data_IF_898197686194
#
_entry.id   IF_898197686194
#
_cell.length_a   1.000
_cell.length_b   1.000
_cell.length_c   1.000
_cell.angle_alpha   90.00
_cell.angle_beta   90.00
_cell.angle_gamma   90.00
#
_symmetry.space_group_name_H-M   'P 1'
#
loop_
_entity.id
_entity.type
_entity.pdbx_description
1 polymer ?
#
# COMPACT_ATOMS: atom_id res chain seq x y z
N UNK A 1 17.27 -13.70 8.28
CA UNK A 1 16.32 -12.78 8.21
C UNK A 1 15.08 -12.61 7.29
N UNK A 2 13.76 -12.53 7.87
CA UNK A 2 12.72 -12.63 7.09
C UNK A 2 11.92 -11.74 7.46
N UNK A 3 10.23 -11.80 6.33
CA UNK A 3 9.35 -10.45 7.25
C UNK A 3 8.06 -10.94 8.04
N UNK A 4 8.08 -10.27 8.90
CA UNK A 4 6.82 -11.65 10.06
C UNK A 4 5.46 -10.52 9.90
N UNK A 5 5.52 -9.10 9.36
CA UNK A 5 4.35 -8.55 9.26
C UNK A 5 4.67 -7.30 8.17
N UNK A 6 3.11 -7.17 7.74
CA UNK A 6 3.09 -5.68 6.28
C UNK A 6 1.97 -4.95 7.20
N UNK A 7 1.77 -3.87 7.52
CA UNK A 7 1.09 -2.80 7.85
C UNK A 7 0.92 -2.24 6.46
N UNK A 8 -0.46 -2.07 5.64
CA UNK A 8 -1.05 -0.90 4.60
C UNK A 8 -1.54 -0.09 4.81
N UNK A 9 -1.61 1.10 4.81
CA UNK A 9 -2.33 2.42 4.78
C UNK A 9 -2.45 3.17 3.68
N UNK A 10 -3.66 3.55 3.14
CA UNK A 10 -3.84 4.28 1.70
C UNK A 10 -3.65 3.86 0.64
N UNK A 11 -2.95 2.48 0.57
CA UNK A 11 -2.47 1.69 -0.77
C UNK A 11 -3.84 1.06 -1.84
N UNK A 12 -3.95 1.74 -2.98
CA UNK A 12 -5.08 1.08 -3.75
C UNK A 12 -6.33 0.88 -3.15
N UNK A 13 -6.92 -0.26 -3.71
CA UNK A 13 -8.12 -1.08 -2.74
C UNK A 13 -8.11 -1.16 -1.30
N UNK A 14 -6.55 -0.80 -0.65
CA UNK A 14 -6.76 -1.40 0.86
C UNK A 14 -6.43 0.52 1.69
N UNK A 15 -7.23 0.57 2.33
CA UNK A 15 -7.59 1.37 3.48
C UNK A 15 -6.60 1.65 4.25
N UNK A 16 -6.99 0.65 5.06
CA UNK A 16 -6.14 -0.02 6.38
C UNK A 16 -5.97 -1.77 6.03
N UNK A 17 -4.82 -2.10 6.41
CA UNK A 17 -4.98 -4.16 6.32
C UNK A 17 -3.62 -4.20 6.92
N UNK A 18 -3.19 -5.13 7.86
CA UNK A 18 -2.07 -5.79 8.24
C UNK A 18 -2.29 -7.57 7.79
N UNK A 19 -1.19 -7.85 7.28
CA UNK A 19 -1.04 -9.19 7.22
C UNK A 19 0.48 -9.64 7.45
N UNK A 20 0.33 -10.82 8.49
CA UNK A 20 1.52 -11.90 9.15
C UNK A 20 1.65 -12.43 8.21
N UNK A 21 2.90 -13.13 8.75
CA UNK A 21 3.46 -13.82 7.60
C UNK A 21 4.08 -14.82 8.27
N UNK A 22 4.05 -15.98 8.09
CA UNK A 22 4.53 -17.52 8.49
C UNK A 22 5.60 -17.40 7.84
N UNK A 23 7.34 -18.63 7.79
CA UNK A 23 7.97 -19.12 6.75
C UNK A 23 7.78 -19.39 5.26
N UNK A 24 6.61 -19.53 5.20
CA UNK A 24 5.47 -20.57 4.05
C UNK A 24 4.24 -19.72 4.04
N UNK A 25 4.42 -18.67 3.50
CA UNK A 25 2.63 -17.66 3.33
C UNK A 25 2.25 -17.85 1.69
N UNK A 26 0.93 -18.57 2.09
CA UNK A 26 -0.13 -18.37 0.35
C UNK A 26 -1.02 -17.46 0.25
N UNK A 27 -1.11 -16.51 -0.35
CA UNK A 27 -2.30 -15.56 -0.18
C UNK A 27 -2.95 -16.10 -1.62
N UNK A 28 -4.72 -16.93 -0.98
CA UNK A 28 -5.50 -17.09 -1.75
C UNK A 28 -6.87 -16.16 -1.37
N UNK A 29 -7.33 -15.79 -2.71
CA UNK A 29 -8.79 -15.15 -2.99
C UNK A 29 -9.32 -14.90 -4.16
N UNK A 30 -10.34 -14.31 -4.24
CA UNK A 30 -11.02 -13.98 -5.06
C UNK A 30 -10.36 -13.02 -5.84
N UNK A 31 -10.43 -12.61 -7.38
CA UNK A 31 -9.59 -11.59 -8.50
C UNK A 31 -10.05 -10.11 -7.72
N UNK A 32 -9.31 -9.24 -7.71
CA UNK A 32 -8.90 -7.95 -7.14
C UNK A 32 -9.18 -7.69 -5.11
N UNK A 33 -9.02 -9.03 -4.97
CA UNK A 33 -9.48 -9.14 -3.34
C UNK A 33 -7.92 -8.39 -2.40
N UNK A 34 -7.10 -7.69 -3.45
CA UNK A 34 -5.85 -7.03 -3.23
C UNK A 34 -4.31 -7.59 -2.85
N UNK A 35 -4.56 -9.19 -3.04
CA UNK A 35 -3.35 -9.73 -2.79
C UNK A 35 -1.95 -9.85 -3.91
N UNK A 36 -2.32 -9.40 -5.14
CA UNK A 36 -1.00 -8.32 -6.17
C UNK A 36 -0.88 -6.93 -5.14
N UNK A 37 -1.65 -6.29 -4.47
CA UNK A 37 -1.45 -5.28 -3.95
C UNK A 37 -0.72 -5.67 -2.69
N UNK A 38 -0.77 -6.13 -2.02
CA UNK A 38 0.20 -6.75 -0.94
C UNK A 38 1.62 -7.38 -1.33
N UNK A 39 1.82 -7.98 -2.45
CA UNK A 39 2.92 -8.11 -3.27
C UNK A 39 3.84 -7.13 -3.54
N UNK A 40 3.27 -6.05 -4.56
CA UNK A 40 3.63 -4.53 -4.40
C UNK A 40 3.90 -4.04 -3.51
N UNK A 41 3.29 -3.92 -2.71
CA UNK A 41 3.83 -3.22 -1.32
C UNK A 41 5.41 -3.52 -0.95
N UNK A 42 5.00 -5.11 -0.66
CA UNK A 42 6.10 -5.45 -0.37
C UNK A 42 7.73 -4.95 -1.21
N UNK A 43 7.51 -5.02 -3.07
CA UNK A 43 8.05 -4.45 -3.47
C UNK A 43 8.54 -3.44 -3.42
N UNK A 44 7.72 -2.32 -3.26
CA UNK A 44 7.89 -1.20 -2.73
C UNK A 44 8.65 -0.72 -1.56
N UNK A 45 8.59 -1.66 -0.55
CA UNK A 45 9.31 -1.44 0.85
C UNK A 45 10.82 -2.20 0.07
N UNK A 46 11.22 -3.33 -0.54
CA UNK A 46 12.00 -3.67 -0.35
C UNK A 46 13.25 -3.34 -1.91
N UNK A 47 13.13 -2.29 -2.20
CA UNK A 47 13.93 -1.79 -3.84
C UNK A 47 13.27 -2.53 -5.16
N UNK A 48 12.52 -3.17 -4.95
CA UNK A 48 11.93 -3.84 -6.19
C UNK A 48 11.35 -2.96 -7.40
N UNK A 49 11.35 -1.27 -6.76
CA UNK A 49 10.50 -0.47 -7.60
C UNK A 49 10.57 -0.55 -8.98
N UNK A 50 12.06 -1.07 -9.55
CA UNK A 50 11.82 -0.86 -10.99
C UNK A 50 10.84 -1.94 -11.71
N UNK A 51 10.37 -2.94 -10.83
CA UNK A 51 9.64 -3.73 -10.88
C UNK A 51 7.75 -3.61 -10.85
N UNK A 52 7.91 -2.45 -10.38
CA UNK A 52 6.94 -2.07 -10.04
C UNK A 52 6.50 -0.56 -10.77
N UNK A 53 5.43 -0.41 -11.34
CA UNK A 53 5.14 0.89 -12.35
C UNK A 53 5.68 1.96 -11.04
N UNK A 54 5.75 3.13 -12.11
CA UNK A 54 5.86 4.38 -11.13
C UNK A 54 4.52 4.52 -10.37
N UNK A 55 4.33 4.94 -8.87
CA UNK A 55 3.56 5.08 -8.43
C UNK A 55 2.82 6.69 -9.15
N UNK A 56 0.94 6.67 -8.81
CA UNK A 56 0.06 8.26 -9.75
C UNK A 56 -0.75 8.21 -8.62
N UNK A 57 -1.62 8.94 -8.36
CA UNK A 57 -2.59 9.31 -8.01
C UNK A 57 -3.43 8.19 -7.40
N UNK A 58 -3.57 7.30 -9.01
CA UNK A 58 -4.84 5.96 -8.63
C UNK A 58 -3.98 4.91 -7.95
N UNK A 59 -2.68 5.07 -7.34
CA UNK A 59 -2.54 4.47 -6.07
C UNK A 59 -2.75 4.36 -5.01
N UNK A 60 -2.92 5.89 -4.77
CA UNK A 60 -3.91 5.94 -3.40
C UNK A 60 -5.28 5.67 -3.10
N UNK A 61 -5.77 5.18 -1.81
CA UNK A 61 -7.00 4.97 -2.05
C UNK A 61 -7.59 6.21 -2.35
N UNK A 62 -9.12 5.23 -2.99
CA UNK A 62 -10.28 6.24 -3.60
C UNK A 62 -9.62 6.98 -5.05
N UNK A 63 -8.01 7.31 -5.29
CA UNK A 63 -7.36 7.43 -6.45
C UNK A 63 -7.71 8.73 -6.37
N UNK A 64 -7.83 9.90 -5.26
CA UNK A 64 -7.83 10.83 -5.12
C UNK A 64 -7.23 11.97 -4.25
N UNK A 65 -5.83 11.51 -4.08
CA UNK A 65 -5.20 12.07 -3.03
C UNK A 65 -5.18 13.49 -2.65
N UNK A 66 -5.72 13.79 -1.57
CA UNK A 66 -5.46 15.34 -0.39
C UNK A 66 -4.15 15.46 -0.29
N UNK A 67 -4.00 16.75 0.22
CA UNK A 67 -2.77 17.25 0.38
C UNK A 67 -2.21 16.57 1.93
N UNK A 68 -2.78 16.16 2.59
CA UNK A 68 -2.92 15.10 3.76
C UNK A 68 -2.71 13.49 3.82
N UNK A 69 -3.25 13.56 2.58
CA UNK A 69 -2.98 11.60 2.43
C UNK A 69 -2.00 11.44 2.13
N UNK A 70 -1.51 9.84 2.93
CA UNK A 70 -0.34 9.53 2.67
C UNK A 70 -0.49 7.97 2.25
N UNK A 71 0.24 7.53 1.71
CA UNK A 71 0.67 5.89 1.31
C UNK A 71 1.42 5.39 2.55
N UNK A 72 1.00 4.57 3.31
CA UNK A 72 2.33 3.94 4.77
C UNK A 72 1.76 2.65 4.16
N UNK A 73 3.22 2.23 4.21
CA UNK A 73 3.77 0.60 4.48
C UNK A 73 4.53 0.00 5.08
N UNK A 74 4.63 -0.46 6.40
CA UNK A 74 5.29 -0.72 7.23
C UNK A 74 6.06 -2.67 7.61
N UNK A 75 6.95 -2.70 7.20
CA UNK A 75 7.26 -4.54 6.96
C UNK A 75 8.42 -4.14 8.60
N UNK A 76 7.45 -5.40 9.28
CA UNK A 76 8.57 -5.60 10.56
C UNK A 76 8.87 -7.42 9.96
N UNK A 77 10.61 -6.60 10.48
CA UNK A 77 11.83 -7.63 9.71
C UNK A 77 12.50 -8.28 11.04
N UNK A 78 12.12 -9.92 10.86
CA UNK A 78 13.10 -10.29 12.24
C UNK A 78 13.96 -11.74 11.54
N UNK A 79 13.93 -12.32 12.54
CA UNK A 79 15.44 -13.49 12.35
C UNK A 79 16.75 -13.01 11.82
N UNK A 80 17.59 -12.09 12.95
CA UNK A 80 18.40 -11.23 12.55
C UNK A 80 19.38 -12.49 13.89
N UNK A 81 20.68 -13.23 13.35
CA UNK A 81 21.46 -14.48 14.54
C UNK A 81 21.54 -13.62 15.36
N UNK A 82 21.45 -14.37 16.39
CA UNK A 82 21.75 -14.46 17.92
C UNK A 82 20.50 -13.66 18.41
N UNK A 83 19.45 -12.61 18.16
CA UNK A 83 18.90 -12.10 18.48
C UNK A 83 19.46 -11.16 19.41
N UNK A 84 20.48 -10.22 18.98
CA UNK A 84 21.51 -9.66 19.87
C UNK A 84 21.50 -8.08 18.84
N UNK A 85 20.81 -7.00 19.12
CA UNK A 85 21.34 -5.98 18.17
C UNK A 85 22.87 -5.46 18.13
N UNK A 86 23.72 -5.65 19.08
CA UNK A 86 25.11 -5.65 19.42
C UNK A 86 25.72 -6.28 17.69
N UNK A 87 25.26 -7.57 17.60
CA UNK A 87 26.04 -7.75 16.36
C UNK A 87 25.21 -7.65 15.14
N UNK A 88 24.64 -6.99 15.30
CA UNK A 88 23.63 -6.46 13.83
C UNK A 88 23.88 -4.70 13.80
N UNK A 89 25.32 -4.30 13.96
CA UNK A 89 25.49 -3.02 13.56
C UNK A 89 24.93 -2.18 12.58
N UNK A 90 24.85 -2.78 11.67
CA UNK A 90 24.24 -1.90 10.16
C UNK A 90 23.10 -1.73 10.27
N UNK A 91 22.29 -2.26 11.13
CA UNK A 91 20.78 -2.27 10.99
C UNK A 91 20.74 -1.31 12.18
N UNK A 92 20.98 -1.38 14.00
CA UNK A 92 21.12 -0.78 15.09
C UNK A 92 21.78 0.16 15.30
N UNK A 93 21.39 1.52 15.15
CA UNK A 93 22.59 2.52 15.46
C UNK A 93 21.77 3.23 16.23
N UNK A 94 21.84 4.19 17.02
CA UNK A 94 21.59 5.74 17.72
C UNK A 94 20.60 6.40 16.48
N UNK A 95 21.12 6.15 15.13
CA UNK A 95 20.53 6.64 13.69
C UNK A 95 20.01 6.28 13.12
N UNK A 96 19.95 4.83 13.30
CA UNK A 96 18.59 4.24 12.35
C UNK A 96 18.00 3.14 12.99
N UNK A 97 18.02 1.66 12.77
CA UNK A 97 16.88 0.97 13.34
C UNK A 97 17.05 0.91 15.00
N UNK A 98 15.68 1.16 15.54
CA UNK A 98 15.48 1.04 16.85
C UNK A 98 15.14 -0.18 16.76
N UNK A 99 15.72 -0.86 18.03
CA UNK A 99 15.38 -1.97 18.49
C UNK A 99 14.05 -2.38 18.93
N UNK A 100 13.08 -3.63 18.55
CA UNK A 100 12.21 -3.77 18.56
C UNK A 100 12.12 -5.31 18.83
N UNK A 101 10.86 -5.84 19.52
CA UNK A 101 10.62 -7.09 19.95
C UNK A 101 9.64 -8.00 19.21
N UNK A 102 9.70 -8.80 18.23
CA UNK A 102 8.53 -9.27 17.76
C UNK A 102 7.59 -10.65 18.80
N UNK A 103 6.47 -10.39 19.26
CA UNK A 103 6.18 -11.62 19.31
C UNK A 103 5.11 -12.60 18.90
N UNK A 104 5.90 -13.58 18.67
CA UNK A 104 5.50 -14.92 17.58
C UNK A 104 4.19 -15.28 17.86
N UNK A 105 3.48 -15.24 19.36
CA UNK A 105 1.85 -15.55 19.43
C UNK A 105 0.86 -14.71 18.86
N UNK A 106 1.15 -13.73 19.30
CA UNK A 106 0.28 -12.39 19.10
C UNK A 106 0.30 -11.19 17.97
N UNK A 107 1.33 -11.44 17.44
CA UNK A 107 2.27 -10.61 16.10
C UNK A 107 2.57 -9.34 16.47
N UNK A 108 2.32 -8.82 17.92
CA UNK A 108 2.65 -7.88 18.59
C UNK A 108 4.13 -7.14 18.42
N UNK A 109 4.58 -6.36 18.59
CA UNK A 109 5.71 -5.21 18.28
C UNK A 109 6.01 -4.75 19.69
N UNK A 110 6.79 -5.18 20.07
CA UNK A 110 7.53 -4.18 21.38
C UNK A 110 8.71 -3.57 21.99
N UNK A 111 8.54 -2.50 22.38
CA UNK A 111 9.80 -1.71 22.58
C UNK A 111 11.00 -2.42 23.18
N UNK A 112 10.30 -2.93 24.57
CA UNK A 112 11.22 -4.01 24.99
C UNK A 112 11.01 -5.46 25.33
N UNK A 113 12.23 -6.22 25.49
CA UNK A 113 11.70 -8.03 25.42
C UNK A 113 12.04 -7.84 26.67
N UNK A 114 10.36 -8.80 27.03
CA UNK A 114 10.02 -9.56 28.43
C UNK A 114 10.07 -10.91 28.27
N UNK A 115 10.26 -11.62 27.14
CA UNK A 115 9.86 -13.04 26.90
C UNK A 115 11.41 -12.99 26.00
N UNK A 116 11.61 -14.33 26.28
CA UNK A 116 13.25 -15.23 25.96
C UNK A 116 12.64 -15.49 24.39
N UNK A 117 11.29 -16.23 24.11
CA UNK A 117 10.89 -16.25 22.69
C UNK A 117 10.83 -14.84 21.81
N UNK A 118 10.87 -13.95 22.28
CA UNK A 118 10.52 -12.79 21.18
C UNK A 118 11.43 -12.49 20.70
N UNK A 119 11.44 -12.36 19.74
CA UNK A 119 12.47 -12.39 18.32
C UNK A 119 13.24 -10.92 18.11
N UNK A 120 14.19 -10.53 17.73
CA UNK A 120 14.50 -9.08 18.12
C UNK A 120 14.19 -8.81 16.40
N UNK A 121 13.36 -7.82 16.19
CA UNK A 121 12.54 -7.21 15.13
C UNK A 121 13.05 -5.04 14.86
N UNK A 122 12.81 -5.50 13.61
CA UNK A 122 13.36 -4.00 13.21
C UNK A 122 12.45 -3.70 11.71
N UNK A 123 11.13 -2.15 12.51
CA UNK A 123 10.87 -2.03 11.23
C UNK A 123 10.90 -1.31 10.44
N UNK A 124 10.55 -1.34 8.95
CA UNK A 124 11.26 -0.46 7.74
C UNK A 124 9.56 -0.14 7.60
N UNK A 125 9.60 1.21 6.85
CA UNK A 125 8.38 1.75 6.37
C UNK A 125 8.93 2.46 4.86
N UNK A 126 7.90 2.66 4.11
CA UNK A 126 7.62 3.22 2.73
C UNK A 126 6.68 4.19 2.91
N UNK A 127 6.69 5.29 2.47
CA UNK A 127 5.64 6.45 2.59
C UNK A 127 5.45 7.29 1.05
N UNK A 128 4.76 7.73 0.72
CA UNK A 128 4.35 8.50 -0.23
C UNK A 128 3.41 9.48 -0.13
N UNK A 129 3.85 10.45 -1.17
CA UNK A 129 2.72 11.90 -0.91
C UNK A 129 2.40 12.42 -2.73
N UNK A 130 1.21 12.45 -2.57
CA UNK A 130 1.31 13.12 -4.27
C UNK A 130 1.29 14.97 -4.00
N UNK A 131 2.51 14.89 -4.59
CA UNK A 131 2.94 16.51 -4.80
C UNK A 131 1.81 16.86 -6.07
N UNK A 132 0.67 17.56 -5.80
CA UNK A 132 -0.41 18.11 -6.77
C UNK A 132 0.42 19.16 -7.52
N UNK A 133 0.98 20.23 -7.40
CA UNK A 133 1.34 21.41 -8.30
C UNK A 133 2.14 20.61 -9.40
N UNK A 134 3.47 19.49 -8.97
CA UNK A 134 4.23 18.82 -9.96
C UNK A 134 3.32 17.85 -10.84
N UNK A 135 1.93 16.92 -10.21
CA UNK A 135 1.33 15.77 -10.48
C UNK A 135 2.25 14.80 -10.10
N UNK A 136 3.71 14.55 -9.10
CA UNK A 136 4.26 13.35 -9.03
C UNK A 136 4.22 12.95 -7.65
N UNK A 137 4.37 11.77 -7.67
CA UNK A 137 4.28 11.09 -6.25
C UNK A 137 6.07 11.02 -5.61
N UNK A 138 5.88 11.43 -4.93
CA UNK A 138 6.97 11.28 -3.37
C UNK A 138 7.07 10.65 -2.82
N UNK A 139 8.18 9.40 -2.68
CA UNK A 139 8.71 8.72 -1.84
C UNK A 139 9.42 8.57 -0.82
N UNK A 140 9.44 8.13 -0.01
CA UNK A 140 10.48 7.68 1.37
C UNK A 140 10.63 6.36 1.47
N UNK A 141 11.98 5.91 1.86
CA UNK A 141 11.89 4.59 2.82
C UNK A 141 13.05 5.34 3.66
N UNK A 142 12.35 4.55 5.31
CA UNK A 142 12.90 4.96 6.12
C UNK A 142 12.79 4.21 7.34
N UNK A 143 13.57 3.88 8.30
CA UNK A 143 13.04 3.01 9.77
C UNK A 143 12.28 3.80 10.12
N UNK A 144 11.30 2.93 10.39
CA UNK A 144 9.92 2.75 11.69
C UNK A 144 10.14 2.74 12.61
N UNK A 145 10.21 4.29 13.85
CA UNK A 145 10.03 4.13 14.92
C UNK A 145 8.87 4.01 16.03
N UNK A 146 8.00 5.31 15.98
CA UNK A 146 6.36 4.95 16.44
C UNK A 146 5.94 5.81 15.71
N UNK A 147 4.40 5.22 15.26
CA UNK A 147 3.68 6.16 14.65
C UNK A 147 2.74 7.16 15.24
N UNK A 148 3.61 7.84 16.25
CA UNK A 148 3.34 9.36 16.85
C UNK A 148 4.52 10.34 16.16
N UNK A 149 5.06 9.97 15.24
CA UNK A 149 6.30 10.66 14.20
C UNK A 149 5.36 11.21 13.39
N UNK A 150 5.54 12.98 13.02
CA UNK A 150 4.51 13.16 12.82
C UNK A 150 5.14 12.83 10.98
N UNK A 151 4.31 14.18 10.20
CA UNK A 151 4.18 14.23 8.27
C UNK A 151 6.07 13.60 8.25
N UNK A 152 6.39 12.44 7.60
CA UNK A 152 7.72 12.19 7.33
C UNK A 152 8.20 13.18 6.05
N UNK A 153 7.39 13.75 5.58
CA UNK A 153 8.01 14.66 4.34
C UNK A 153 7.44 16.39 4.79
N UNK A 154 7.61 16.42 6.43
CA UNK A 154 7.58 17.66 6.87
C UNK A 154 8.49 18.14 7.31
N UNK A 155 9.37 17.07 8.70
CA UNK A 155 10.04 17.12 9.95
C UNK A 155 11.10 17.26 9.72
N UNK A 156 11.57 16.47 8.11
CA UNK A 156 12.85 15.75 7.84
C UNK A 156 13.98 14.51 8.75
N UNK A 157 12.82 14.41 9.97
CA UNK A 157 13.39 13.38 11.22
C UNK A 157 13.42 12.10 10.97
N UNK A 158 13.09 11.54 9.47
CA UNK A 158 13.13 9.99 9.27
C UNK A 158 14.74 9.78 8.67
N UNK A 159 15.13 9.01 9.13
CA UNK A 159 16.30 8.08 8.94
C UNK A 159 16.08 7.25 7.69
N UNK A 160 16.26 7.81 6.55
CA UNK A 160 16.59 7.00 5.21
C UNK A 160 16.93 5.77 5.68
N UNK A 161 16.36 4.68 4.74
CA UNK A 161 16.56 3.45 4.86
C UNK A 161 17.51 3.04 3.10
N UNK A 162 18.84 2.44 3.76
CA UNK A 162 19.79 2.11 3.03
C UNK A 162 19.94 1.49 2.22
N UNK A 163 20.01 1.27 0.46
CA UNK A 163 19.72 0.04 -0.64
C UNK A 163 20.42 -1.16 -0.23
N UNK A 164 21.81 -0.97 0.88
CA UNK A 164 22.55 -1.74 0.87
C UNK A 164 21.79 -2.47 1.66
N UNK A 165 21.34 -2.12 2.74
CA UNK A 165 20.05 -3.09 4.15
C UNK A 165 18.87 -3.55 3.49
N UNK A 166 18.27 -3.27 2.22
CA UNK A 166 17.51 -3.87 0.99
C UNK A 166 18.29 -5.04 0.42
N UNK A 167 19.52 -5.00 0.31
CA UNK A 167 20.35 -6.41 -0.63
C UNK A 167 20.25 -7.29 0.87
N UNK A 168 20.31 -6.92 1.88
CA UNK A 168 20.88 -8.14 2.80
C UNK A 168 19.24 -8.45 3.15
N UNK A 169 18.26 -7.89 3.09
CA UNK A 169 17.39 -8.68 3.64
C UNK A 169 16.94 -10.07 2.31
N UNK A 170 17.21 -10.04 1.05
CA UNK A 170 17.37 -11.06 -0.33
C UNK A 170 15.94 -11.11 -0.54
N UNK A 171 15.04 -10.18 -0.61
CA UNK A 171 13.67 -10.24 -0.88
C UNK A 171 14.05 -10.27 -2.71
N UNK A 172 13.02 -11.39 -3.23
CA UNK A 172 13.32 -11.84 -4.51
C UNK A 172 11.80 -11.84 -5.01
N UNK A 173 11.60 -11.32 -6.08
CA UNK A 173 10.25 -11.14 -6.48
C UNK A 173 10.02 -11.91 -8.06
N UNK A 174 9.58 -12.85 -8.39
CA UNK A 174 8.97 -13.45 -9.51
C UNK A 174 7.94 -13.03 -10.25
N UNK A 175 7.62 -12.07 -11.07
CA UNK A 175 6.42 -11.78 -11.80
C UNK A 175 6.06 -12.94 -12.56
N UNK A 176 4.86 -13.10 -12.16
CA UNK A 176 3.69 -14.04 -13.43
C UNK A 176 3.86 -13.02 -14.39
N UNK A 177 4.04 -12.82 -15.51
CA UNK A 177 4.20 -12.15 -17.00
C UNK A 177 2.37 -12.57 -17.26
N UNK A 178 1.74 -11.27 -17.03
CA UNK A 178 0.37 -10.81 -17.42
C UNK A 178 0.43 -9.91 -18.41
N UNK A 179 -0.17 -10.13 -19.34
CA UNK A 179 0.32 -9.54 -20.48
C UNK A 179 -0.37 -8.46 -20.84
N UNK A 180 -0.82 -7.88 -19.53
CA UNK A 180 -1.98 -6.69 -20.55
C UNK A 180 -1.45 -5.37 -19.72
N UNK A 181 -0.74 -4.87 -19.17
CA UNK A 181 -0.22 -3.21 -18.50
C UNK A 181 0.03 -2.65 -19.33
N UNK A 182 -0.47 -2.36 -20.63
CA UNK A 182 -0.20 -1.27 -21.69
C UNK A 182 -1.64 -0.59 -22.10
N UNK A 183 -2.45 -0.31 -20.60
CA UNK A 183 -3.11 0.56 -20.70
C UNK A 183 -2.82 2.06 -20.99
N UNK A 184 -2.82 2.76 -22.04
CA UNK A 184 -2.84 4.37 -21.91
C UNK A 184 -3.64 4.35 -20.60
N UNK A 185 -2.72 5.48 -19.76
CA UNK A 185 -3.81 6.36 -18.60
C UNK A 185 -3.00 7.86 -18.47
N UNK A 186 -3.70 8.42 -18.46
CA UNK A 186 -3.32 10.16 -18.10
C UNK A 186 -1.88 10.02 -17.05
N UNK A 187 -1.48 9.13 -16.54
CA UNK A 187 0.02 8.97 -16.07
C UNK A 187 1.03 8.83 -17.47
N UNK A 188 0.56 9.16 -18.56
CA UNK A 188 2.07 9.14 -19.55
C UNK A 188 2.73 10.10 -19.14
N UNK A 189 4.39 9.29 -18.89
CA UNK A 189 5.27 10.31 -18.97
C UNK A 189 5.57 10.99 -19.56
N UNK A 190 5.09 11.99 -21.12
CA UNK A 190 5.46 12.62 -21.87
C UNK A 190 4.14 13.83 -21.60
N UNK A 191 3.19 13.00 -21.34
CA UNK A 191 1.77 14.19 -20.58
C UNK A 191 2.57 15.18 -19.80
N UNK A 192 3.03 14.73 -18.27
CA UNK A 192 3.86 15.16 -17.44
C UNK A 192 5.04 15.86 -17.53
N UNK A 193 5.96 15.30 -18.42
CA UNK A 193 6.74 16.41 -19.06
C UNK A 193 6.77 17.37 -19.42
N UNK A 194 5.53 17.51 -20.51
CA UNK A 194 5.11 18.48 -21.10
C UNK A 194 4.47 19.30 -19.90
N UNK A 195 3.68 18.90 -19.18
CA UNK A 195 2.89 20.20 -17.83
C UNK A 195 4.26 20.67 -17.07
N UNK A 196 5.48 20.04 -16.93
CA UNK A 196 5.98 20.21 -16.02
C UNK A 196 7.28 21.31 -16.44
N UNK A 197 7.18 21.25 -18.03
CA UNK A 197 8.36 22.44 -18.95
C UNK A 197 7.47 23.53 -19.16
N UNK A 198 5.83 23.62 -19.30
CA UNK A 198 5.29 24.28 -19.49
C UNK A 198 4.77 25.71 -18.17
N UNK A 199 5.47 27.10 -18.38
CA UNK A 199 5.58 27.95 -17.54
C UNK A 199 4.63 27.91 -17.38
N UNK A 200 3.26 27.62 -17.13
CA UNK A 200 1.80 28.81 -16.42
C UNK A 200 1.85 26.29 -15.50
N UNK A 201 1.86 26.66 -14.80
CA UNK A 201 1.26 25.57 -13.61
C UNK A 201 -0.27 24.76 -13.88
N UNK A 202 -0.71 24.03 -15.13
CA UNK A 202 -2.18 23.65 -15.10
C UNK A 202 -2.57 22.75 -14.97
N UNK A 203 -1.89 22.20 -13.58
CA UNK A 203 -2.08 20.86 -12.83
C UNK A 203 -3.73 21.13 -11.78
N UNK A 204 -4.12 22.05 -11.70
CA UNK A 204 -4.92 22.57 -10.87
C UNK A 204 -6.62 22.82 -12.10
N UNK A 205 -5.92 22.87 -13.38
CA UNK A 205 -7.01 22.75 -14.50
C UNK A 205 -7.22 21.34 -15.13
N UNK A 206 -5.94 20.37 -14.89
CA UNK A 206 -5.95 18.91 -14.72
C UNK A 206 -6.99 18.58 -13.86
N UNK A 207 -6.67 18.62 -12.27
CA UNK A 207 -7.23 18.56 -11.53
C UNK A 207 -8.57 18.56 -11.43
N UNK A 208 -8.84 19.59 -11.90
CA UNK A 208 -10.53 20.20 -12.08
C UNK A 208 -11.22 19.33 -13.46
N UNK A 209 -10.88 19.31 -14.22
CA UNK A 209 -11.34 18.57 -15.48
C UNK A 209 -11.26 16.84 -15.38
N UNK A 210 -9.97 16.27 -14.31
CA UNK A 210 -9.87 14.83 -13.99
C UNK A 210 -11.41 14.96 -12.82
N UNK A 211 -11.39 15.57 -12.01
CA UNK A 211 -12.53 15.52 -11.44
C UNK A 211 -14.00 15.81 -11.71
N UNK A 212 -14.31 16.36 -12.63
CA UNK A 212 -15.84 16.59 -13.25
C UNK A 212 -15.44 15.05 -14.25
N UNK A 213 -14.58 14.77 -14.75
CA UNK A 213 -14.50 13.81 -15.57
C UNK A 213 -15.41 12.43 -14.47
N UNK A 214 -14.58 12.24 -13.43
CA UNK A 214 -15.24 10.98 -12.43
C UNK A 214 -16.49 11.36 -11.76
N UNK A 215 -17.14 12.75 -11.45
CA UNK A 215 -18.36 12.94 -11.81
C UNK A 215 -18.94 14.10 -12.57
N UNK A 216 -19.54 13.44 -13.67
CA UNK A 216 -19.90 13.69 -15.41
C UNK A 216 -20.92 14.17 -14.28
N UNK A 217 -21.55 16.02 -14.97
CA UNK A 217 -23.18 16.43 -14.66
C UNK A 217 -24.48 15.72 -15.10
N UNK A 218 -24.07 14.96 -16.88
CA UNK A 218 -24.31 14.12 -17.30
C UNK A 218 -24.12 12.85 -17.51
N UNK A 219 -24.41 11.72 -16.46
CA UNK A 219 -23.69 10.81 -16.60
C UNK A 219 -24.43 9.53 -17.73
N UNK A 220 -23.48 8.85 -18.36
CA UNK A 220 -23.95 8.29 -19.30
C UNK A 220 -24.66 7.01 -18.92
N UNK A 221 -24.94 6.46 -17.51
CA UNK A 221 -25.88 5.70 -17.78
C UNK A 221 -27.56 6.32 -16.82
N UNK A 222 -27.25 7.65 -16.85
CA UNK A 222 -28.72 8.52 -17.49
C UNK A 222 -29.12 8.50 -18.26
N UNK A 223 -28.69 8.10 -19.29
CA UNK A 223 -29.20 8.60 -21.03
C UNK A 223 -30.27 8.26 -20.78
N UNK A 224 -31.40 8.40 -21.29
CA UNK A 224 -32.51 7.93 -21.73
C UNK A 224 -32.36 6.35 -22.63
N UNK A 225 -31.38 5.97 -23.59
CA UNK A 225 -31.29 5.41 -24.89
C UNK A 225 -30.15 3.93 -23.69
N UNK A 226 -29.21 4.50 -23.23
CA UNK A 226 -28.47 3.75 -22.46
C UNK A 226 -29.36 3.23 -20.68
N UNK A 227 -29.87 3.81 -20.24
CA UNK A 227 -30.75 3.37 -19.12
C UNK A 227 -31.05 2.04 -19.04
N UNK A 228 -31.93 1.74 -19.81
CA UNK A 228 -32.54 0.28 -20.07
C UNK A 228 -31.40 -0.72 -20.83
N UNK A 229 -30.16 -0.44 -20.95
CA UNK A 229 -29.30 -1.62 -21.11
C UNK A 229 -28.67 -1.86 -19.94
N UNK A 230 -28.11 -0.57 -18.80
CA UNK A 230 -27.62 -0.71 -18.10
C UNK A 230 -28.24 -1.35 -17.20
N UNK A 231 -30.17 -0.75 -16.27
CA UNK A 231 -30.65 -1.54 -16.04
C UNK A 231 -30.88 -3.18 -16.00
N UNK A 232 -30.67 -3.50 -16.87
CA UNK A 232 -30.81 -4.79 -17.54
C UNK A 232 -29.36 -5.67 -16.84
N UNK A 233 -28.05 -4.83 -17.23
CA UNK A 233 -26.49 -5.60 -16.93
C UNK A 233 -26.67 -5.50 -15.37
N UNK A 234 -27.10 -4.64 -14.83
CA UNK A 234 -27.17 -4.17 -13.12
C UNK A 234 -27.86 -5.43 -13.02
N UNK A 235 -29.43 -5.95 -13.42
CA UNK A 235 -29.75 -7.09 -12.89
C UNK A 235 -29.45 -8.94 -12.95
N UNK A 236 -28.57 -8.85 -14.20
CA UNK A 236 -27.61 -9.74 -14.44
C UNK A 236 -26.76 -9.84 -13.66
N UNK A 237 -26.20 -9.02 -13.57
CA UNK A 237 -24.70 -8.99 -12.58
C UNK A 237 -24.87 -9.78 -10.70
N UNK A 238 -26.38 -8.77 -10.54
CA UNK A 238 -27.07 -8.95 -9.36
C UNK A 238 -26.97 -10.34 -8.71
N UNK A 239 -27.57 -11.19 -10.40
CA UNK A 239 -27.94 -12.48 -10.02
C UNK A 239 -26.38 -13.57 -9.92
N UNK A 240 -25.48 -12.91 -11.03
CA UNK A 240 -24.35 -13.39 -10.43
C UNK A 240 -23.51 -13.40 -9.07
N UNK A 241 -23.69 -12.32 -8.52
CA UNK A 241 -23.10 -12.31 -7.11
C UNK A 241 -23.38 -13.04 -6.29
N UNK A 242 -24.86 -13.25 -6.10
CA UNK A 242 -25.54 -14.56 -5.40
C UNK A 242 -25.21 -15.74 -5.29
N UNK A 243 -24.69 -16.25 -6.50
CA UNK A 243 -24.05 -17.57 -7.01
C UNK A 243 -22.88 -17.61 -6.33
N UNK A 244 -21.65 -16.45 -5.71
CA UNK A 244 -20.38 -16.54 -5.59
C UNK A 244 -20.59 -16.58 -3.65
N UNK A 245 -21.66 -16.25 -3.27
CA UNK A 245 -21.74 -16.72 -2.10
C UNK A 245 -21.58 -17.57 -1.17
N UNK A 246 -22.32 -19.00 -1.90
CA UNK A 246 -22.21 -20.14 -1.51
C UNK A 246 -21.12 -21.26 -1.83
N UNK A 247 -19.79 -20.58 -2.26
CA UNK A 247 -18.54 -21.81 -2.24
C UNK A 247 -17.68 -20.95 -1.40
N UNK A 248 -17.82 -20.55 -0.92
CA UNK A 248 -16.40 -19.49 0.04
C UNK A 248 -16.46 -20.13 1.76
N UNK A 249 -15.95 -20.68 1.95
CA UNK A 249 -15.01 -21.19 3.97
C UNK A 249 -13.83 -20.81 3.49
N UNK A 250 -13.53 -19.78 4.79
CA UNK A 250 -11.85 -19.67 5.11
C UNK A 250 -11.38 -18.40 4.54
N UNK A 251 -10.78 -17.97 5.78
CA UNK A 251 -10.26 -16.62 5.46
C UNK A 251 -10.77 -15.31 4.73
N UNK A 252 -12.30 -14.36 5.47
CA UNK A 252 -12.42 -13.20 5.04
C UNK A 252 -11.50 -12.03 5.17
N UNK A 253 -10.97 -11.34 4.49
CA UNK A 253 -10.87 -10.10 4.33
C UNK A 253 -12.13 -9.23 4.07
N UNK A 254 -12.41 -8.20 5.00
CA UNK A 254 -13.76 -7.96 5.30
C UNK A 254 -13.99 -7.11 3.71
N UNK A 255 -14.50 -7.66 2.96
CA UNK A 255 -15.28 -6.62 1.80
C UNK A 255 -16.70 -5.76 2.01
N UNK A 256 -15.79 -4.47 1.94
CA UNK A 256 -16.88 -3.47 2.64
C UNK A 256 -17.48 -2.71 0.92
N UNK A 257 -18.42 -3.31 1.06
CA UNK A 257 -19.08 -2.14 -0.23
C UNK A 257 -20.63 -1.98 0.30
N UNK A 258 -20.71 -0.55 0.65
CA UNK A 258 -21.65 0.63 0.18
C UNK A 258 -21.02 1.62 1.37
N UNK A 259 -21.37 2.80 0.96
CA UNK A 259 -21.47 3.70 1.58
C UNK A 259 -20.97 4.39 2.70
N UNK A 260 -20.41 5.72 3.04
CA UNK A 260 -19.71 6.50 3.55
C UNK A 260 -20.53 6.62 5.04
N UNK A 261 -20.31 6.35 5.92
CA UNK A 261 -20.06 7.04 7.49
C UNK A 261 -20.20 5.98 8.65
N UNK A 262 -19.36 6.30 8.93
CA UNK A 262 -18.56 5.73 10.76
C UNK A 262 -18.75 4.27 10.74
N UNK A 263 -17.55 3.76 10.96
CA UNK A 263 -17.89 2.61 11.56
C UNK A 263 -16.13 1.46 11.94
N UNK A 264 -15.09 2.37 12.83
CA UNK A 264 -13.80 1.22 13.24
C UNK A 264 -14.07 0.14 13.73
N UNK A 265 -13.42 -1.43 13.38
CA UNK A 265 -13.49 -1.95 14.01
C UNK A 265 -12.24 -2.53 14.42
N UNK A 266 -11.42 -2.54 15.68
CA UNK A 266 -9.85 -3.55 15.62
C UNK A 266 -10.41 -4.91 15.92
N UNK A 267 -9.57 -5.55 15.07
CA UNK A 267 -9.90 -7.22 14.90
C UNK A 267 -8.26 -7.87 15.66
N UNK A 268 -8.24 -8.42 16.76
CA UNK A 268 -7.66 -9.77 17.51
C UNK A 268 -7.91 -10.81 16.11
N UNK A 269 -7.12 -11.03 16.25
CA UNK A 269 -6.43 -12.58 15.86
C UNK A 269 -5.77 -13.60 16.58
N UNK A 270 -6.43 -14.78 16.79
CA UNK A 270 -5.97 -15.77 17.88
C UNK A 270 -4.55 -16.53 17.07
#
# INVERSE_FOLDING_TARGET
MQIAKLEIENFRGIREGVVRFSPHTVLVGSNNCGKTTVVEALALLFGRDRMVRQLTEHDFYGSNPQPADRIRLVATVIGFDGNDPAQHMDWFRNDRGIVKWWNPVDGAVMPAREDQSWKLACQVAFAARFHRPSLEVETLRYFHDDDAVGDVFADESATAFSARLIRDIGFFLVPAARTWDRTVSFGSELFRRVIAAGEGQPSESVLSERDRLRAPEARLEEDERLAPIVSRLNQELRGHRKLKEREAVVARLPHGGSSPRDFCPQVHCL
#
